data_IF_749619443209
#
_entry.id   IF_749619443209
#
_cell.length_a   1.000
_cell.length_b   1.000
_cell.length_c   1.000
_cell.angle_alpha   90.00
_cell.angle_beta   90.00
_cell.angle_gamma   90.00
#
_symmetry.space_group_name_H-M   'P 1'
#
loop_
_entity.id
_entity.type
_entity.pdbx_description
1 polymer ?
#
# COMPACT_ATOMS: atom_id res chain seq x y z
N UNK A 1 15.38 14.73 1.97
CA UNK A 1 14.47 14.94 1.69
C UNK A 1 13.46 13.46 1.74
N UNK A 2 12.62 13.37 2.65
CA UNK A 2 12.23 12.40 3.61
C UNK A 2 11.52 11.48 2.90
N UNK A 3 11.39 10.31 2.03
CA UNK A 3 10.90 9.46 1.27
C UNK A 3 10.05 8.29 1.86
N UNK A 4 9.57 8.40 2.46
CA UNK A 4 8.29 7.01 2.77
C UNK A 4 6.75 7.58 3.78
N UNK A 5 6.27 7.10 2.89
CA UNK A 5 5.02 6.48 3.66
C UNK A 5 4.63 5.18 3.01
N UNK A 6 4.35 5.26 1.84
CA UNK A 6 3.26 4.40 0.88
C UNK A 6 3.10 3.21 1.34
N UNK A 7 4.49 2.73 1.14
CA UNK A 7 3.86 0.96 1.48
C UNK A 7 3.86 0.36 2.64
N UNK A 8 3.68 1.01 3.47
CA UNK A 8 3.44 0.95 5.28
C UNK A 8 2.18 1.69 6.03
N UNK A 9 1.65 2.13 4.91
CA UNK A 9 -0.38 2.39 5.04
C UNK A 9 -0.64 0.59 4.74
N UNK A 10 -0.08 0.22 3.76
CA UNK A 10 -0.16 -1.37 3.36
C UNK A 10 0.72 -1.68 3.70
N UNK A 11 1.53 -1.43 4.93
CA UNK A 11 2.18 -2.80 5.64
C UNK A 11 2.73 -2.54 7.19
N UNK A 12 1.31 -1.74 7.70
CA UNK A 12 2.20 -0.82 9.14
C UNK A 12 2.95 -1.41 10.14
N UNK A 13 4.18 -1.01 10.16
CA UNK A 13 4.77 -0.84 11.47
C UNK A 13 5.50 -2.15 12.55
N UNK A 14 5.82 -3.44 11.48
CA UNK A 14 6.75 -4.10 12.43
C UNK A 14 8.36 -4.29 11.48
N UNK A 15 8.85 -2.61 12.16
CA UNK A 15 10.13 -2.97 12.40
C UNK A 15 10.89 -1.37 12.53
N UNK A 16 10.40 -1.04 13.95
CA UNK A 16 10.78 -0.01 14.51
C UNK A 16 12.78 -0.49 14.94
N UNK A 17 13.49 0.17 14.42
CA UNK A 17 15.08 0.13 14.59
C UNK A 17 15.50 1.32 14.94
N UNK A 18 15.15 1.31 15.71
CA UNK A 18 15.43 2.93 16.59
C UNK A 18 17.22 2.15 16.98
N UNK A 19 18.15 2.27 16.28
CA UNK A 19 19.44 2.32 16.99
C UNK A 19 19.17 3.19 17.88
N UNK A 20 20.24 2.74 19.31
CA UNK A 20 20.43 3.45 20.43
C UNK A 20 21.46 4.80 19.74
N UNK A 21 21.37 5.86 20.11
CA UNK A 21 22.48 6.66 19.72
C UNK A 21 23.11 6.64 20.92
N UNK A 22 24.16 6.46 21.29
CA UNK A 22 25.36 6.52 22.20
C UNK A 22 25.40 7.66 23.10
N UNK A 23 24.71 7.52 24.64
CA UNK A 23 24.54 8.02 25.85
C UNK A 23 26.38 8.03 26.12
N UNK A 24 26.81 9.47 25.78
CA UNK A 24 27.66 9.53 26.44
C UNK A 24 27.37 10.65 27.36
N UNK A 25 28.13 10.32 29.09
CA UNK A 25 27.10 11.29 30.42
C UNK A 25 28.03 11.85 30.19
N UNK A 26 27.85 13.12 30.40
CA UNK A 26 28.62 14.55 30.81
C UNK A 26 28.31 15.06 32.16
N UNK A 27 28.85 14.88 33.03
CA UNK A 27 28.39 15.61 34.59
C UNK A 27 28.85 16.74 34.08
N UNK A 28 27.68 17.34 34.72
CA UNK A 28 27.68 18.40 35.57
C UNK A 28 26.61 19.11 36.46
N UNK A 29 26.13 19.22 37.48
CA UNK A 29 25.76 20.31 38.76
C UNK A 29 26.36 21.39 39.07
N UNK A 30 26.04 22.33 39.40
CA UNK A 30 24.65 22.99 39.50
C UNK A 30 24.37 24.37 39.54
N UNK A 31 22.64 24.72 40.00
CA UNK A 31 22.28 25.49 40.39
C UNK A 31 22.60 26.98 40.30
N UNK A 32 21.49 27.41 39.86
CA UNK A 32 21.29 29.01 40.48
C UNK A 32 19.85 29.37 39.91
N UNK A 33 18.76 29.55 41.58
CA UNK A 33 17.71 30.43 41.32
C UNK A 33 17.90 31.71 41.01
N UNK A 34 17.01 32.65 39.92
CA UNK A 34 16.60 33.99 39.98
C UNK A 34 15.42 34.01 39.60
N UNK A 35 14.98 35.39 39.55
CA UNK A 35 13.35 35.87 39.65
C UNK A 35 12.81 37.13 38.73
N UNK A 36 12.88 37.13 37.68
CA UNK A 36 12.40 38.40 36.84
C UNK A 36 11.50 38.84 35.94
N UNK A 37 10.46 39.55 36.60
CA UNK A 37 9.44 40.51 35.80
C UNK A 37 9.23 40.42 34.39
N UNK A 38 8.74 40.24 33.32
CA UNK A 38 8.80 40.64 31.68
C UNK A 38 8.20 41.99 32.07
N UNK A 39 9.22 42.34 30.66
CA UNK A 39 8.57 43.61 30.07
C UNK A 39 8.99 43.63 28.61
N UNK A 40 7.96 44.57 28.00
CA UNK A 40 7.66 44.20 26.73
C UNK A 40 8.61 45.17 25.82
N UNK A 41 8.62 44.75 24.38
CA UNK A 41 8.46 45.07 23.23
C UNK A 41 9.96 45.17 22.28
N UNK A 42 9.25 45.68 20.98
CA UNK A 42 10.05 46.22 19.32
C UNK A 42 10.75 44.75 18.85
N UNK A 43 10.33 44.99 17.28
CA UNK A 43 10.40 44.40 15.90
C UNK A 43 12.07 44.27 15.76
N UNK A 44 12.54 42.90 15.30
CA UNK A 44 13.72 43.19 14.68
C UNK A 44 13.12 42.44 13.65
N UNK A 45 14.02 42.44 12.03
CA UNK A 45 13.67 41.71 10.95
C UNK A 45 15.39 41.58 10.54
N UNK A 46 15.49 40.54 9.68
CA UNK A 46 16.59 40.08 8.88
C UNK A 46 16.95 39.10 9.67
N UNK A 47 17.28 37.55 9.29
CA UNK A 47 17.99 37.36 8.36
C UNK A 47 17.83 35.73 7.36
N UNK A 48 18.09 35.25 6.64
CA UNK A 48 17.68 34.87 5.23
C UNK A 48 18.88 33.53 5.60
N UNK A 49 18.37 32.20 6.63
CA UNK A 49 19.17 31.41 5.80
C UNK A 49 18.80 30.10 4.76
N UNK A 50 19.29 30.54 3.91
CA UNK A 50 19.40 29.48 2.84
C UNK A 50 19.82 28.01 3.42
N UNK A 51 19.20 27.00 3.89
CA UNK A 51 19.53 26.00 3.97
C UNK A 51 18.81 25.00 3.33
N UNK A 52 19.10 25.14 1.89
CA UNK A 52 19.67 23.35 0.98
C UNK A 52 19.37 22.52 1.37
N UNK A 53 18.68 21.35 1.96
CA UNK A 53 18.88 20.06 1.87
C UNK A 53 19.85 19.20 0.67
N UNK A 54 21.25 19.29 0.65
CA UNK A 54 21.93 18.22 -0.29
C UNK A 54 21.59 16.74 0.26
N UNK A 55 20.41 16.74 -0.90
CA UNK A 55 19.58 15.69 -1.25
C UNK A 55 21.20 14.25 -2.44
N UNK A 56 22.34 14.30 -1.31
CA UNK A 56 23.07 13.37 -2.22
C UNK A 56 22.71 12.30 -1.92
N UNK A 57 21.30 11.62 -2.75
CA UNK A 57 21.36 10.77 -3.72
C UNK A 57 23.17 9.32 -3.87
N UNK A 58 22.67 8.47 -2.43
CA UNK A 58 23.36 7.19 -2.27
C UNK A 58 23.37 6.47 -3.99
N UNK A 59 23.58 6.00 -4.81
CA UNK A 59 23.37 5.02 -5.97
C UNK A 59 23.88 3.79 -5.65
N UNK A 60 22.65 3.04 -4.75
CA UNK A 60 23.15 2.00 -4.32
C UNK A 60 22.76 1.14 -5.61
N UNK A 61 23.46 -0.14 -4.91
CA UNK A 61 23.92 -1.18 -6.40
C UNK A 61 22.51 -1.49 -6.85
N UNK A 62 22.29 -2.12 -8.30
CA UNK A 62 21.55 -2.45 -8.89
C UNK A 62 20.55 -3.52 -7.92
N UNK A 63 19.23 -3.32 -7.71
CA UNK A 63 18.42 -4.19 -6.88
C UNK A 63 18.04 -4.99 -7.72
N UNK A 64 18.85 -6.20 -8.72
CA UNK A 64 18.14 -7.44 -9.36
C UNK A 64 17.34 -7.96 -8.67
N UNK A 65 17.03 -8.33 -7.56
CA UNK A 65 16.11 -8.74 -6.67
C UNK A 65 14.76 -8.83 -6.10
N UNK A 66 14.27 -7.92 -7.52
CA UNK A 66 12.66 -7.78 -7.52
C UNK A 66 12.10 -8.20 -8.98
N UNK A 67 12.85 -8.09 -9.38
CA UNK A 67 13.09 -8.71 -11.10
C UNK A 67 12.45 -9.96 -11.16
N UNK A 68 11.49 -10.90 -10.45
CA UNK A 68 10.97 -11.59 -10.73
C UNK A 68 9.83 -11.38 -12.16
N UNK A 69 10.71 -11.74 -13.23
CA UNK A 69 10.44 -11.19 -14.59
C UNK A 69 9.06 -12.17 -14.87
N UNK A 70 7.91 -11.39 -14.58
CA UNK A 70 6.69 -12.08 -15.01
C UNK A 70 6.63 -11.70 -16.38
N UNK A 71 6.76 -12.74 -17.31
CA UNK A 71 6.90 -12.88 -18.47
C UNK A 71 5.74 -11.64 -18.58
N UNK A 72 5.17 -10.94 -20.10
CA UNK A 72 4.35 -10.72 -20.78
C UNK A 72 3.72 -11.63 -21.55
N UNK A 73 2.32 -11.35 -21.08
CA UNK A 73 1.17 -11.78 -21.63
C UNK A 73 0.48 -11.69 -22.97
N UNK A 74 0.40 -12.45 -23.76
CA UNK A 74 -0.60 -12.17 -24.96
C UNK A 74 -1.90 -12.12 -24.97
N UNK A 75 -2.20 -12.50 -23.99
CA UNK A 75 -3.78 -13.02 -23.77
C UNK A 75 -4.57 -12.05 -23.57
N UNK A 76 -5.72 -12.03 -24.17
CA UNK A 76 -6.55 -10.84 -24.89
C UNK A 76 -8.03 -11.07 -24.00
N UNK A 77 -8.51 -10.04 -23.26
CA UNK A 77 -9.53 -10.07 -22.19
C UNK A 77 -10.83 -9.00 -22.93
N UNK A 78 -11.86 -10.23 -23.20
CA UNK A 78 -12.72 -9.19 -23.99
C UNK A 78 -13.93 -8.39 -23.14
N UNK A 79 -14.17 -7.49 -24.24
CA UNK A 79 -15.17 -5.98 -23.38
C UNK A 79 -16.03 -7.18 -22.41
N UNK A 80 -15.92 -6.35 -20.81
CA UNK A 80 -17.30 -7.16 -20.15
C UNK A 80 -18.25 -6.82 -20.17
N UNK A 81 -18.97 -8.13 -19.97
CA UNK A 81 -20.50 -7.76 -19.56
C UNK A 81 -21.33 -7.14 -18.46
N UNK A 82 -20.53 -6.91 -17.44
CA UNK A 82 -20.82 -6.15 -16.47
C UNK A 82 -20.11 -5.41 -15.94
N UNK A 83 -19.96 -4.06 -15.32
CA UNK A 83 -19.17 -3.87 -14.53
C UNK A 83 -19.07 -3.78 -12.85
N UNK A 84 -19.49 -4.84 -12.55
CA UNK A 84 -19.19 -5.84 -11.20
C UNK A 84 -18.05 -6.37 -11.19
N UNK A 85 -16.96 -6.08 -9.98
CA UNK A 85 -16.28 -7.36 -9.73
C UNK A 85 -16.43 -8.40 -9.54
N UNK A 86 -15.56 -9.33 -10.14
CA UNK A 86 -15.77 -10.70 -9.59
C UNK A 86 -15.95 -10.80 -8.09
N UNK A 87 -17.04 -12.14 -8.06
CA UNK A 87 -17.50 -12.50 -6.35
C UNK A 87 -16.07 -13.00 -5.95
N UNK A 88 -15.52 -12.53 -4.59
CA UNK A 88 -14.87 -13.55 -4.37
C UNK A 88 -14.80 -14.78 -3.84
N UNK A 89 -13.75 -15.59 -3.84
CA UNK A 89 -13.84 -16.83 -4.11
C UNK A 89 -12.36 -17.39 -3.36
N UNK A 90 -12.47 -18.87 -2.83
CA UNK A 90 -11.47 -18.90 -2.21
C UNK A 90 -10.34 -20.18 -3.49
N UNK A 91 -9.02 -19.55 -3.47
CA UNK A 91 -8.05 -20.07 -4.36
C UNK A 91 -7.46 -18.77 -5.52
N UNK A 92 -9.02 -17.72 -5.26
CA UNK A 92 -8.66 -16.46 -6.50
C UNK A 92 -6.99 -15.65 -5.55
N UNK A 93 -6.08 -15.34 -6.71
CA UNK A 93 -5.48 -14.58 -6.40
C UNK A 93 -4.74 -13.05 -7.83
N UNK A 94 -4.24 -12.12 -7.07
CA UNK A 94 -4.05 -11.23 -8.31
C UNK A 94 -2.23 -10.87 -7.43
N UNK A 95 -1.85 -10.88 -9.19
CA UNK A 95 -0.04 -10.07 -8.94
C UNK A 95 -0.14 -8.84 -9.16
N UNK A 96 0.24 -8.04 -8.56
CA UNK A 96 0.86 -6.37 -9.27
C UNK A 96 2.22 -6.23 -9.14
N UNK A 97 2.86 -5.19 -10.22
CA UNK A 97 4.42 -4.56 -10.05
C UNK A 97 4.04 -3.26 -9.49
N UNK A 98 4.91 -2.62 -8.49
CA UNK A 98 4.87 -1.22 -8.22
C UNK A 98 6.17 -0.66 -9.01
N UNK A 99 6.12 0.49 -9.51
CA UNK A 99 7.33 1.17 -10.11
C UNK A 99 7.12 2.65 -9.03
N UNK A 100 8.12 2.76 -8.61
CA UNK A 100 8.35 4.02 -7.55
C UNK A 100 9.30 4.91 -8.19
N UNK A 101 8.81 6.37 -7.98
CA UNK A 101 9.77 7.61 -8.60
C UNK A 101 11.14 7.46 -8.54
N UNK A 102 11.63 6.55 -7.53
CA UNK A 102 13.07 6.30 -7.27
C UNK A 102 13.36 4.96 -8.00
N UNK A 103 12.78 5.00 -9.02
CA UNK A 103 13.57 4.00 -9.64
C UNK A 103 13.25 2.52 -8.72
N UNK A 104 13.24 2.64 -7.75
CA UNK A 104 12.82 0.92 -6.76
C UNK A 104 11.56 0.38 -7.56
N UNK A 105 11.81 -1.09 -7.51
CA UNK A 105 10.78 -2.21 -8.05
C UNK A 105 10.19 -2.74 -6.57
N UNK A 106 8.91 -2.89 -6.77
CA UNK A 106 8.31 -3.87 -5.80
C UNK A 106 7.09 -4.75 -6.22
N UNK A 107 6.77 -6.20 -6.11
CA UNK A 107 5.55 -7.24 -6.14
C UNK A 107 4.71 -7.14 -4.98
N UNK A 108 3.39 -7.23 -5.38
CA UNK A 108 2.69 -7.37 -4.36
C UNK A 108 1.54 -8.30 -4.69
N UNK A 109 1.31 -9.49 -3.88
CA UNK A 109 0.04 -10.68 -4.39
C UNK A 109 -0.58 -10.27 -3.56
N UNK A 110 -1.78 -10.51 -3.88
CA UNK A 110 -3.23 -10.89 -2.93
C UNK A 110 -3.65 -12.36 -2.90
N UNK A 111 -4.15 -13.13 -2.31
CA UNK A 111 -4.54 -13.85 -2.17
C UNK A 111 -6.23 -14.32 -1.39
N UNK A 112 -7.03 -14.99 -1.78
CA UNK A 112 -7.82 -15.45 -0.94
C UNK A 112 -7.71 -16.92 -0.30
N UNK A 113 -7.38 -17.15 1.03
CA UNK A 113 -6.89 -18.65 0.63
C UNK A 113 -7.42 -19.66 1.28
N UNK A 114 -8.74 -18.94 2.27
CA UNK A 114 -10.04 -19.80 2.95
C UNK A 114 -11.45 -18.80 3.49
N UNK A 115 -12.16 -19.50 3.66
CA UNK A 115 -13.52 -18.81 4.30
C UNK A 115 -13.89 -19.44 5.13
N UNK A 116 -14.56 -18.24 6.65
CA UNK A 116 -14.66 -18.95 7.86
C UNK A 116 -16.61 -18.36 7.94
N UNK A 117 -17.47 -19.06 7.44
CA UNK A 117 -18.67 -18.31 7.73
C UNK A 117 -19.09 -17.33 6.54
N UNK A 118 -19.36 -15.67 7.18
CA UNK A 118 -19.86 -14.54 6.67
C UNK A 118 -18.35 -14.40 6.22
N UNK A 119 -16.23 -14.85 6.53
CA UNK A 119 -15.46 -13.95 6.26
C UNK A 119 -14.70 -14.62 6.06
N UNK A 120 -13.47 -13.91 5.35
CA UNK A 120 -12.45 -14.55 4.04
C UNK A 120 -11.04 -14.27 4.97
N UNK A 121 -9.94 -15.33 4.64
CA UNK A 121 -9.13 -14.84 4.64
C UNK A 121 -8.23 -14.71 3.25
N UNK A 122 -7.69 -13.26 3.90
CA UNK A 122 -6.92 -12.62 2.37
C UNK A 122 -5.36 -12.48 2.81
N UNK A 123 -4.31 -13.07 1.94
CA UNK A 123 -3.05 -13.06 2.74
C UNK A 123 -2.49 -11.68 1.75
N UNK A 124 -1.52 -11.55 2.30
CA UNK A 124 -0.86 -10.20 0.94
C UNK A 124 0.38 -10.98 1.34
N UNK A 125 1.45 -10.78 0.00
CA UNK A 125 2.49 -10.71 0.25
C UNK A 125 3.44 -10.05 -0.64
N UNK A 126 4.00 -9.11 0.06
CA UNK A 126 4.63 -7.78 -0.65
C UNK A 126 6.65 -8.75 -0.33
N UNK A 127 7.23 -7.95 -1.77
CA UNK A 127 8.40 -8.55 -2.21
C UNK A 127 9.10 -7.19 -2.65
N UNK A 128 10.42 -6.41 -1.52
CA UNK A 128 10.96 -5.27 -2.28
C UNK A 128 12.17 -5.26 -1.76
N UNK A 129 13.36 -5.08 -2.65
CA UNK A 129 14.71 -5.21 -2.48
C UNK A 129 15.11 -6.73 -1.81
N UNK A 130 14.44 -7.45 -2.20
CA UNK A 130 14.68 -8.77 -1.90
C UNK A 130 14.40 -8.82 -0.63
N UNK A 131 13.64 -8.35 0.10
CA UNK A 131 12.39 -8.29 1.35
C UNK A 131 11.61 -9.05 1.08
N UNK A 132 10.82 -9.99 1.76
CA UNK A 132 9.40 -10.60 1.58
C UNK A 132 8.86 -10.23 3.12
N UNK A 133 7.99 -9.64 3.08
CA UNK A 133 6.50 -9.52 4.00
C UNK A 133 5.79 -10.26 3.76
N UNK A 134 4.66 -11.32 4.50
CA UNK A 134 3.42 -11.47 4.47
C UNK A 134 2.57 -11.06 5.46
N UNK A 135 1.49 -10.61 5.77
CA UNK A 135 0.31 -10.25 5.75
C UNK A 135 -1.03 -11.09 5.58
N UNK A 136 -1.72 -11.45 6.66
CA UNK A 136 -3.20 -11.98 6.47
C UNK A 136 -3.96 -11.58 7.69
N UNK A 137 -5.69 -11.66 7.00
CA UNK A 137 -6.49 -10.60 7.35
C UNK A 137 -7.19 -11.81 7.56
N UNK A 138 -8.31 -11.70 8.79
CA UNK A 138 -10.30 -12.10 8.53
C UNK A 138 -10.64 -10.92 8.05
N UNK A 139 -11.54 -10.80 6.84
CA UNK A 139 -12.41 -9.83 6.43
C UNK A 139 -13.57 -10.10 6.45
N UNK A 140 -14.31 -9.45 7.33
CA UNK A 140 -16.02 -9.45 7.13
C UNK A 140 -16.62 -8.29 5.93
N UNK A 141 -16.93 -8.61 4.72
CA UNK A 141 -17.98 -7.70 4.27
C UNK A 141 -19.01 -7.26 5.05
N UNK A 142 -19.17 -6.05 4.87
CA UNK A 142 -20.41 -5.26 5.03
C UNK A 142 -21.30 -5.12 4.39
N UNK A 143 -22.51 -5.37 4.61
CA UNK A 143 -23.46 -4.80 4.12
C UNK A 143 -23.62 -3.95 2.28
N UNK A 144 -23.89 -4.27 1.57
CA UNK A 144 -23.48 -3.52 0.32
C UNK A 144 -22.35 -3.45 -0.35
N UNK A 145 -21.31 -3.70 0.40
CA UNK A 145 -19.73 -3.71 0.29
C UNK A 145 -19.24 -2.52 0.03
N UNK A 146 -19.51 -2.15 0.93
CA UNK A 146 -19.11 -0.34 0.96
C UNK A 146 -18.28 -0.41 2.63
N UNK A 147 -18.69 -1.10 3.16
CA UNK A 147 -17.94 -1.24 4.91
C UNK A 147 -17.31 -2.24 4.92
N UNK A 148 -16.20 -3.12 5.56
CA UNK A 148 -15.63 -3.92 5.68
C UNK A 148 -15.28 -4.14 7.47
N UNK A 149 -15.29 -5.16 8.02
CA UNK A 149 -14.96 -5.28 8.97
C UNK A 149 -13.43 -6.13 9.07
N UNK A 150 -12.46 -5.78 9.74
CA UNK A 150 -11.07 -6.42 10.10
C UNK A 150 -11.44 -6.99 11.05
N UNK A 151 -11.27 -8.45 11.15
CA UNK A 151 -11.70 -8.89 12.67
C UNK A 151 -9.78 -9.58 13.55
N UNK A 152 -9.30 -9.78 12.58
CA UNK A 152 -7.94 -10.36 12.62
C UNK A 152 -6.98 -10.09 11.64
N UNK A 153 -5.86 -9.39 12.05
CA UNK A 153 -4.52 -9.03 11.15
C UNK A 153 -3.34 -9.31 11.61
N UNK A 154 -2.73 -10.33 11.42
CA UNK A 154 -1.42 -10.64 11.59
C UNK A 154 0.09 -10.69 10.61
N UNK A 155 0.69 -9.95 10.74
CA UNK A 155 1.96 -9.91 9.80
C UNK A 155 3.02 -11.28 10.47
N UNK A 156 3.85 -11.35 9.19
CA UNK A 156 4.68 -12.53 9.57
C UNK A 156 6.18 -11.61 9.07
N UNK A 157 7.05 -11.51 9.87
CA UNK A 157 8.30 -10.88 9.94
C UNK A 157 9.19 -11.71 10.25
N UNK A 158 10.22 -12.20 9.14
CA UNK A 158 10.95 -12.99 9.07
C UNK A 158 11.06 -14.36 9.71
N UNK A 159 9.51 -15.07 9.76
CA UNK A 159 9.14 -16.40 10.22
C UNK A 159 8.60 -16.53 11.66
N UNK A 160 8.31 -14.86 12.16
CA UNK A 160 7.48 -14.71 13.82
C UNK A 160 6.34 -13.83 13.15
N UNK A 161 5.79 -14.49 13.53
CA UNK A 161 4.01 -13.78 13.09
C UNK A 161 3.48 -13.06 14.40
N UNK A 162 3.50 -11.97 14.11
CA UNK A 162 2.52 -10.96 15.03
C UNK A 162 1.07 -10.84 14.89
N UNK A 163 0.51 -11.20 15.87
CA UNK A 163 -1.23 -10.93 15.49
C UNK A 163 -1.22 -10.10 16.38
N UNK A 164 -2.13 -8.71 15.57
CA UNK A 164 -2.36 -7.31 16.17
C UNK A 164 -3.39 -7.66 17.06
N UNK A 165 -3.32 -7.33 18.41
CA UNK A 165 -4.06 -7.06 19.56
C UNK A 165 -5.51 -6.71 19.21
N UNK A 166 -6.91 -7.11 19.30
CA UNK A 166 -8.22 -6.92 18.54
C UNK A 166 -8.08 -5.35 19.30
N UNK A 167 -8.12 -4.82 20.28
CA UNK A 167 -8.11 -3.34 20.83
C UNK A 167 -7.33 -2.34 19.88
N UNK A 168 -6.47 -2.72 19.27
CA UNK A 168 -5.31 -2.04 18.61
C UNK A 168 -6.13 -1.91 16.83
N UNK A 169 -6.81 -3.31 16.42
CA UNK A 169 -7.45 -3.35 15.22
C UNK A 169 -8.42 -1.75 14.94
N UNK A 170 -8.88 -1.52 16.02
CA UNK A 170 -10.26 0.00 15.73
C UNK A 170 -9.34 0.79 15.46
N UNK A 171 -8.23 0.99 16.16
CA UNK A 171 -7.28 2.17 15.40
C UNK A 171 -6.77 1.93 14.13
N UNK A 172 -6.51 0.93 13.73
CA UNK A 172 -6.16 0.68 12.16
C UNK A 172 -7.42 1.01 11.16
N UNK A 173 -8.53 0.94 11.65
CA UNK A 173 -10.08 0.34 10.80
C UNK A 173 -10.01 1.33 9.82
N UNK A 174 -9.69 2.70 10.27
CA UNK A 174 -10.25 3.51 8.84
C UNK A 174 -9.18 3.07 7.75
N UNK A 175 -8.20 3.22 8.19
CA UNK A 175 -6.48 2.91 7.02
C UNK A 175 -6.86 1.46 6.18
N UNK A 176 -7.19 0.82 6.96
CA UNK A 176 -7.67 -0.94 6.33
C UNK A 176 -9.05 -0.21 5.83
N UNK A 177 -9.78 0.29 6.06
CA UNK A 177 -10.76 0.61 5.00
C UNK A 177 -10.76 1.07 3.95
N UNK A 178 -9.78 2.00 3.98
CA UNK A 178 -9.60 2.79 2.44
C UNK A 178 -8.72 1.72 1.71
N UNK A 179 -8.15 0.67 2.26
CA UNK A 179 -7.32 -0.52 1.71
C UNK A 179 -8.21 -1.28 0.95
N UNK A 180 -9.43 -1.58 1.69
CA UNK A 180 -10.43 -2.65 1.91
C UNK A 180 -11.14 -2.11 0.44
N UNK A 181 -11.75 -0.74 0.55
CA UNK A 181 -12.33 -0.35 -0.56
C UNK A 181 -11.62 -0.21 -1.87
N UNK A 182 -10.08 -0.61 -1.75
CA UNK A 182 -8.92 -1.01 -3.24
C UNK A 182 -9.17 -2.21 -3.92
N UNK A 183 -9.18 -3.22 -3.07
CA UNK A 183 -9.75 -4.56 -2.68
C UNK A 183 -10.99 -5.26 -3.43
N UNK A 184 -12.24 -4.07 -3.04
CA UNK A 184 -13.36 -4.64 -2.91
C UNK A 184 -13.76 -3.22 -3.49
N UNK A 185 -13.68 -2.89 -4.86
CA UNK A 185 -14.07 -1.35 -5.38
C UNK A 185 -15.61 -1.94 -4.97
N UNK A 186 -16.71 -0.48 -5.35
CA UNK A 186 -18.40 -1.16 -6.06
C UNK A 186 -17.75 -1.37 -7.56
N UNK A 187 -18.99 -0.88 -7.92
CA UNK A 187 -19.30 -1.08 -9.50
C UNK A 187 -19.13 -0.11 -9.63
N UNK A 188 -18.35 -0.31 -11.29
CA UNK A 188 -17.64 0.78 -12.20
C UNK A 188 -18.67 1.31 -13.23
N UNK A 189 -20.05 0.88 -13.47
CA UNK A 189 -21.11 1.37 -14.54
C UNK A 189 -20.82 2.66 -14.79
N UNK A 190 -20.53 3.65 -14.37
CA UNK A 190 -20.82 5.14 -14.87
C UNK A 190 -18.96 5.46 -14.99
N UNK A 191 -17.67 4.80 -14.99
CA UNK A 191 -16.22 4.76 -15.39
C UNK A 191 -16.48 4.77 -16.86
N UNK A 192 -16.07 6.05 -17.90
CA UNK A 192 -15.66 5.74 -18.99
C UNK A 192 -14.56 4.61 -19.43
N UNK A 193 -14.73 3.92 -21.04
CA UNK A 193 -14.36 2.79 -21.00
C UNK A 193 -13.29 2.44 -21.68
N UNK A 194 -12.26 2.37 -21.78
CA UNK A 194 -11.07 2.52 -22.81
C UNK A 194 -10.10 0.65 -22.90
N UNK A 195 -9.34 0.75 -23.87
CA UNK A 195 -8.49 -0.88 -23.86
C UNK A 195 -7.44 0.06 -23.39
N UNK A 196 -6.97 -1.19 -22.54
CA UNK A 196 -5.65 -1.38 -21.87
C UNK A 196 -4.41 -2.18 -21.84
N UNK A 197 -3.45 -2.04 -21.95
CA UNK A 197 -2.15 -3.22 -22.09
C UNK A 197 -1.43 -2.87 -20.65
N UNK A 198 -1.20 -4.33 -20.32
CA UNK A 198 -0.51 -4.23 -19.36
C UNK A 198 0.53 -5.37 -19.63
N UNK A 199 1.37 -6.04 -18.04
CA UNK A 199 1.90 -6.93 -18.91
C UNK A 199 1.13 -8.70 -18.74
N UNK A 200 0.24 -8.36 -17.69
CA UNK A 200 -0.82 -9.33 -17.56
C UNK A 200 -1.68 -9.52 -19.07
N UNK A 201 -1.40 -8.90 -20.22
CA UNK A 201 -2.63 -9.30 -21.07
C UNK A 201 -2.70 -7.52 -21.68
N UNK A 202 -3.75 -7.70 -22.41
CA UNK A 202 -4.81 -6.50 -23.61
C UNK A 202 -5.86 -7.26 -22.59
N UNK A 203 -6.61 -5.97 -21.92
CA UNK A 203 -7.93 -5.63 -21.91
C UNK A 203 -8.90 -4.81 -22.43
N UNK A 204 -10.20 -5.47 -23.14
CA UNK A 204 -10.66 -4.55 -24.12
C UNK A 204 -11.95 -3.47 -23.20
N UNK A 205 -12.14 -2.58 -23.35
CA UNK A 205 -12.88 -1.64 -22.90
C UNK A 205 -13.28 -1.87 -21.17
N UNK A 206 -11.52 -1.66 -20.53
CA UNK A 206 -11.60 -1.75 -19.26
C UNK A 206 -12.31 -0.30 -19.02
N UNK A 207 -12.61 -0.12 -17.72
CA UNK A 207 -13.46 0.85 -16.84
C UNK A 207 -12.25 1.90 -16.08
N UNK A 208 -12.15 3.30 -16.57
CA UNK A 208 -11.15 4.37 -16.27
C UNK A 208 -12.02 5.32 -15.38
N UNK A 209 -11.65 5.21 -13.96
CA UNK A 209 -12.01 5.93 -13.16
C UNK A 209 -10.77 6.74 -12.38
N UNK A 210 -11.17 8.07 -11.88
CA UNK A 210 -10.33 8.43 -10.72
C UNK A 210 -10.49 8.47 -9.70
N UNK A 211 -9.32 7.96 -8.78
CA UNK A 211 -9.51 7.47 -7.29
C UNK A 211 -8.42 8.98 -6.58
N UNK A 212 -9.27 9.39 -5.46
CA UNK A 212 -8.55 10.27 -5.03
C UNK A 212 -7.88 8.92 -3.20
N UNK A 213 -6.99 8.71 -3.11
CA UNK A 213 -6.48 7.80 -1.97
C UNK A 213 -5.69 9.05 -0.55
N UNK A 214 -6.11 8.99 0.52
CA UNK A 214 -5.54 9.65 1.46
C UNK A 214 -4.78 9.04 2.72
N UNK A 215 -3.64 9.34 2.66
CA UNK A 215 -2.58 8.38 2.90
C UNK A 215 -1.96 9.12 4.36
N UNK A 216 -2.52 8.92 5.85
CA UNK A 216 -1.94 10.23 6.57
C UNK A 216 -2.29 11.66 6.35
N UNK A 217 -1.26 12.47 6.24
CA UNK A 217 -1.80 14.03 6.29
C UNK A 217 -1.75 14.08 4.28
N UNK A 218 -1.37 13.10 3.36
CA UNK A 218 -1.22 13.83 1.73
C UNK A 218 -2.61 12.96 1.47
N UNK A 219 -2.84 13.22 0.22
CA UNK A 219 -3.80 13.00 -0.78
C UNK A 219 -3.17 12.55 -2.29
N UNK A 220 -3.25 11.47 -2.83
CA UNK A 220 -2.52 10.67 -4.07
C UNK A 220 -3.67 10.85 -4.52
N UNK A 221 -4.21 11.49 -6.15
CA UNK A 221 -5.50 11.30 -7.31
C UNK A 221 -4.54 10.34 -7.93
N UNK A 222 -5.15 9.33 -8.60
CA UNK A 222 -4.22 8.52 -9.82
C UNK A 222 -6.22 8.11 -10.50
N UNK A 223 -5.44 7.62 -11.82
CA UNK A 223 -6.00 7.00 -12.97
C UNK A 223 -6.17 5.73 -12.89
N UNK A 224 -7.25 5.47 -12.42
CA UNK A 224 -7.37 3.35 -11.79
C UNK A 224 -8.04 2.52 -13.39
N UNK A 225 -7.56 2.16 -13.85
CA UNK A 225 -8.65 1.00 -14.46
C UNK A 225 -8.81 -0.50 -13.91
N UNK A 226 -10.05 -0.63 -14.07
CA UNK A 226 -11.08 -1.76 -13.89
C UNK A 226 -11.00 -2.80 -15.35
N UNK A 227 -10.88 -4.20 -14.92
CA UNK A 227 -11.50 -4.59 -15.79
C UNK A 227 -12.56 -6.16 -14.75
N UNK A 228 -13.53 -6.44 -14.90
CA UNK A 228 -14.42 -7.94 -14.23
C UNK A 228 -13.48 -9.20 -14.00
N UNK A 229 -12.60 -9.11 -15.07
CA UNK A 229 -11.92 -10.76 -15.59
C UNK A 229 -10.97 -10.85 -14.16
N UNK A 230 -10.72 -9.71 -14.14
CA UNK A 230 -9.34 -9.70 -12.52
C UNK A 230 -10.39 -9.36 -11.20
N UNK A 231 -9.90 -10.74 -10.91
CA UNK A 231 -10.23 -11.54 -9.24
C UNK A 231 -9.92 -10.45 -8.05
N UNK A 232 -10.71 -10.83 -7.47
CA UNK A 232 -10.67 -9.66 -5.75
C UNK A 232 -10.40 -8.01 -6.05
N UNK A 233 -9.45 -7.56 -6.46
CA UNK A 233 -9.71 -5.97 -7.10
C UNK A 233 -10.67 -5.71 -7.71
N UNK A 234 -10.22 -6.72 -9.23
CA UNK A 234 -10.73 -6.11 -10.55
C UNK A 234 -9.55 -5.14 -11.15
N UNK A 235 -8.64 -4.71 -10.43
CA UNK A 235 -7.57 -2.93 -10.97
C UNK A 235 -6.68 -4.36 -12.12
N UNK A 236 -6.61 -3.44 -13.32
CA UNK A 236 -5.65 -3.81 -14.04
C UNK A 236 -4.32 -2.60 -14.47
N UNK A 237 -4.59 -1.49 -13.75
CA UNK A 237 -3.71 -0.40 -13.87
C UNK A 237 -4.14 0.98 -12.67
N UNK A 238 -2.83 1.03 -11.88
CA UNK A 238 -2.88 2.30 -11.44
C UNK A 238 -1.72 3.18 -12.06
N UNK A 239 -2.13 4.87 -11.90
CA UNK A 239 -1.24 5.59 -12.24
C UNK A 239 -1.14 7.19 -11.60
N UNK A 240 -0.68 7.05 -10.55
CA UNK A 240 -0.82 8.42 -9.96
C UNK A 240 -0.29 10.15 -10.58
N UNK A 241 -1.14 10.53 -10.94
CA UNK A 241 -1.57 11.79 -11.98
C UNK A 241 0.19 12.95 -11.40
N UNK A 242 0.38 12.47 -10.31
CA UNK A 242 1.67 13.23 -9.59
C UNK A 242 3.13 12.64 -10.26
N UNK A 243 3.00 11.78 -10.83
CA UNK A 243 4.20 11.16 -11.57
C UNK A 243 5.24 9.82 -9.98
N UNK A 244 4.64 9.89 -9.01
CA UNK A 244 4.96 9.46 -8.00
C UNK A 244 4.89 7.78 -7.88
N UNK A 245 3.95 6.73 -8.74
CA UNK A 245 3.72 5.66 -8.43
C UNK A 245 2.91 5.36 -9.45
N UNK A 246 3.00 3.97 -10.29
CA UNK A 246 2.64 2.92 -10.91
C UNK A 246 2.27 1.55 -10.49
N UNK A 247 1.06 0.89 -10.23
CA UNK A 247 0.82 -0.26 -10.23
C UNK A 247 0.20 -0.68 -11.05
N UNK A 248 1.15 -2.01 -11.75
CA UNK A 248 0.13 -3.08 -12.96
C UNK A 248 0.52 -4.19 -12.57
N UNK A 249 -1.02 -4.88 -13.30
CA UNK A 249 -1.07 -5.68 -13.30
C UNK A 249 -0.14 -6.76 -13.75
N UNK A 250 0.02 -7.80 -13.36
CA UNK A 250 1.61 -9.05 -13.61
C UNK A 250 0.82 -10.47 -13.70
N UNK A 251 0.28 -10.53 -13.75
CA UNK A 251 -0.99 -12.07 -13.18
C UNK A 251 -2.18 -12.05 -12.72
N UNK A 252 -2.59 -13.35 -12.71
CA UNK A 252 -4.10 -13.13 -11.77
C UNK A 252 -4.01 -14.68 -12.22
N UNK A 253 -5.49 -15.27 -11.11
CA UNK A 253 -5.86 -16.66 -11.29
C UNK A 253 -7.07 -16.56 -10.44
N UNK A 254 -8.20 -17.77 -10.98
CA UNK A 254 -9.11 -17.72 -10.69
C UNK A 254 -8.90 -18.88 -9.72
N UNK A 255 -8.04 -19.57 -9.47
CA UNK A 255 -7.66 -20.94 -8.38
C UNK A 255 -6.29 -21.01 -8.19
N UNK A 256 -6.09 -21.99 -7.24
CA UNK A 256 -4.41 -22.11 -7.22
C UNK A 256 -3.82 -21.60 -6.04
N UNK A 257 -4.49 -20.07 -5.62
CA UNK A 257 -3.69 -19.83 -4.46
C UNK A 257 -3.84 -20.37 -3.07
N UNK A 258 -2.90 -20.51 -2.90
CA UNK A 258 -2.31 -21.24 -1.28
C UNK A 258 -2.04 -20.24 0.03
N UNK A 259 -2.11 -20.97 1.24
CA UNK A 259 -1.51 -20.08 2.21
C UNK A 259 0.19 -19.72 2.17
N UNK A 260 0.71 -18.52 2.25
CA UNK A 260 1.95 -18.71 2.64
C UNK A 260 2.20 -18.32 4.33
N UNK A 261 1.37 -18.48 5.22
CA UNK A 261 1.77 -17.98 6.19
C UNK A 261 2.07 -19.38 7.08
#
# INVERSE_FOLDING_TARGET
MRSLPLLLALALACSSSTEPADETPSSDEPAQTEDVTPEPAEARAEDGADNGPDDEADPGEGDEGADDAAEASDETFARPESATPLAPAIGQWVRYGTTWRSGGRSTTEYRIVDRQNDTWWIEVTDVRRGRTKHMRMQVRPGEGGREHEVLDLTFNNRGTAERIPARLLATYQPMLQQWLGILFPPSWESDPQEDITVRAGHFEQAFKGEKTLRFMDRSVTADVWYHPSVPITGMVKFVDQGGGHTLELLGFGLTGARSAF
#
